data_IF_897239236113
#
_entry.id   IF_897239236113
#
_cell.length_a   1.000
_cell.length_b   1.000
_cell.length_c   1.000
_cell.angle_alpha   90.00
_cell.angle_beta   90.00
_cell.angle_gamma   90.00
#
_symmetry.space_group_name_H-M   'P 1'
#
loop_
_entity.id
_entity.type
_entity.pdbx_description
1 polymer ?
#
# COMPACT_ATOMS: atom_id res chain seq x y z
N UNK A 1 23.31 2.90 -5.51
CA UNK A 1 22.21 2.89 -5.93
C UNK A 1 21.27 3.80 -5.06
N UNK A 2 20.49 4.04 -5.32
CA UNK A 2 19.19 4.77 -4.26
C UNK A 2 18.50 3.62 -3.76
N UNK A 3 18.69 3.85 -2.47
CA UNK A 3 17.42 2.61 -1.92
C UNK A 3 16.46 2.81 -2.42
N UNK A 4 15.70 1.12 -2.36
CA UNK A 4 14.28 1.11 -2.78
C UNK A 4 13.50 2.15 -2.10
N UNK A 5 12.10 2.56 -2.52
CA UNK A 5 11.61 3.63 -1.73
C UNK A 5 10.33 2.58 -1.82
N UNK A 6 9.36 2.31 -0.87
CA UNK A 6 8.28 1.75 -0.63
C UNK A 6 7.20 2.84 0.15
N UNK A 7 6.08 2.65 -0.79
CA UNK A 7 5.07 4.00 -0.84
C UNK A 7 3.80 2.90 0.11
N UNK A 8 3.44 3.19 1.31
CA UNK A 8 2.47 3.00 2.26
C UNK A 8 0.67 4.07 2.00
N UNK A 9 0.21 3.45 0.89
CA UNK A 9 -0.97 4.29 -0.04
C UNK A 9 -2.65 4.38 0.86
N UNK A 10 -3.08 5.48 1.15
CA UNK A 10 -4.15 5.54 1.60
C UNK A 10 -5.49 4.81 1.36
N UNK A 11 -6.35 3.79 1.79
CA UNK A 11 -7.49 3.18 1.15
C UNK A 11 -8.29 4.27 0.47
N UNK A 12 -9.19 3.69 -0.43
CA UNK A 12 -10.03 3.98 -1.06
C UNK A 12 -11.59 3.62 -1.27
N UNK A 13 -11.15 1.88 -0.73
CA UNK A 13 -12.52 1.05 -0.81
C UNK A 13 -13.42 1.58 0.10
N UNK A 14 -14.91 1.58 -0.32
CA UNK A 14 -15.80 1.71 0.72
C UNK A 14 -15.64 0.93 1.77
N UNK A 15 -15.69 1.91 3.50
CA UNK A 15 -15.55 0.99 4.42
C UNK A 15 -14.17 0.25 4.80
N UNK A 16 -13.20 0.10 4.08
CA UNK A 16 -11.84 -0.45 4.10
C UNK A 16 -11.55 0.67 5.14
N UNK A 17 -10.73 0.93 6.28
CA UNK A 17 -9.99 1.21 7.42
C UNK A 17 -8.87 0.68 8.04
N UNK A 18 -8.53 -0.38 7.53
CA UNK A 18 -7.31 -0.64 7.20
C UNK A 18 -6.18 0.21 7.09
N UNK A 19 -4.88 -0.53 7.19
CA UNK A 19 -3.37 0.39 6.35
C UNK A 19 -2.69 -1.10 6.15
N UNK A 20 -1.79 -1.31 4.71
CA UNK A 20 -1.32 -2.11 4.68
C UNK A 20 -0.38 -1.97 5.40
N UNK A 21 0.19 -1.03 6.02
CA UNK A 21 1.59 -1.43 6.95
C UNK A 21 1.28 -0.34 8.01
N UNK A 22 1.73 -0.74 9.13
CA UNK A 22 1.54 0.29 10.42
C UNK A 22 3.24 0.66 11.06
N UNK A 23 3.11 1.59 11.83
CA UNK A 23 4.13 2.39 11.84
C UNK A 23 5.45 1.31 12.67
N UNK A 24 5.18 0.77 13.66
CA UNK A 24 6.31 -0.89 14.18
C UNK A 24 6.79 -1.20 13.00
N UNK A 25 6.07 -1.77 11.54
CA UNK A 25 6.64 -2.29 10.42
C UNK A 25 7.55 -1.27 9.64
N UNK A 26 7.18 -0.38 9.57
CA UNK A 26 7.50 1.12 8.85
C UNK A 26 9.04 1.09 9.19
N UNK A 27 9.10 1.49 11.12
CA UNK A 27 10.34 1.73 11.93
C UNK A 27 11.25 0.14 11.30
N UNK A 28 11.27 -1.00 11.06
CA UNK A 28 12.36 -1.85 10.47
C UNK A 28 12.51 -2.03 9.12
N UNK A 29 11.51 -1.56 8.19
CA UNK A 29 11.81 -1.34 6.71
C UNK A 29 13.09 -0.02 6.79
N UNK A 30 12.66 1.05 7.57
CA UNK A 30 13.44 2.01 7.71
C UNK A 30 14.78 1.65 8.29
N UNK A 31 14.59 1.16 9.29
CA UNK A 31 16.05 0.65 9.92
C UNK A 31 16.79 -0.91 9.25
N UNK A 32 16.47 -1.29 8.25
CA UNK A 32 16.69 -2.35 7.33
C UNK A 32 17.57 -1.18 5.96
N UNK A 33 17.38 0.14 6.05
CA UNK A 33 17.92 1.22 5.14
C UNK A 33 17.00 1.35 4.08
N UNK A 34 15.85 0.56 3.89
CA UNK A 34 14.58 1.17 3.11
C UNK A 34 13.92 2.71 3.24
N UNK A 35 13.69 3.34 2.18
CA UNK A 35 13.50 4.48 2.44
C UNK A 35 11.96 4.64 2.51
N UNK A 36 10.60 4.64 3.26
CA UNK A 36 9.36 4.74 3.51
C UNK A 36 8.43 6.28 3.06
N UNK A 37 7.52 5.96 2.50
CA UNK A 37 6.85 7.17 2.40
C UNK A 37 5.51 6.93 2.73
N UNK A 38 4.69 7.60 3.21
CA UNK A 38 3.63 7.14 3.98
C UNK A 38 2.69 8.45 3.23
N UNK A 39 1.59 8.05 2.68
CA UNK A 39 0.44 9.33 2.57
C UNK A 39 -0.18 10.08 3.62
N UNK A 40 -0.29 10.98 3.22
CA UNK A 40 -1.22 11.58 4.62
C UNK A 40 -2.65 10.84 4.99
N UNK A 41 -2.51 10.37 6.26
CA UNK A 41 -3.82 9.86 6.37
C UNK A 41 -4.06 8.43 6.44
N UNK A 42 -3.27 7.73 5.62
CA UNK A 42 -3.16 6.59 5.43
C UNK A 42 -3.73 5.77 6.41
N UNK A 43 -3.29 5.42 7.55
CA UNK A 43 -3.26 5.13 8.46
C UNK A 43 -4.62 5.68 9.86
N UNK A 44 -5.20 6.77 9.79
CA UNK A 44 -6.30 7.13 10.41
C UNK A 44 -7.28 6.38 10.46
N UNK A 45 -7.71 5.90 9.48
CA UNK A 45 -8.79 4.44 9.80
C UNK A 45 -8.21 3.39 11.02
N UNK A 46 -6.80 3.40 10.61
CA UNK A 46 -6.55 2.11 11.91
C UNK A 46 -5.71 2.61 12.88
N UNK A 47 -6.30 4.10 13.20
CA UNK A 47 -6.04 4.50 14.78
C UNK A 47 -4.25 5.14 14.70
N UNK A 48 -3.81 5.31 13.27
CA UNK A 48 -2.31 5.58 13.38
C UNK A 48 -2.25 7.12 12.53
N UNK A 49 -1.83 7.71 13.59
CA UNK A 49 -2.06 9.33 13.05
C UNK A 49 -0.44 9.29 12.07
N UNK A 50 -0.56 10.01 11.05
CA UNK A 50 0.89 10.42 10.32
C UNK A 50 1.87 10.93 11.92
N UNK A 51 1.96 11.41 12.44
CA UNK A 51 3.19 11.33 13.75
C UNK A 51 3.52 10.27 14.03
N UNK A 52 2.87 9.17 13.91
CA UNK A 52 3.57 7.51 14.61
C UNK A 52 4.31 7.32 13.52
N UNK A 53 3.97 7.43 11.91
CA UNK A 53 4.61 7.10 10.83
C UNK A 53 6.09 8.05 10.71
N UNK A 54 5.74 9.36 10.86
CA UNK A 54 6.76 9.89 11.05
C UNK A 54 7.78 10.10 12.33
N UNK A 55 7.69 9.37 13.36
CA UNK A 55 8.52 9.05 14.19
C UNK A 55 9.24 7.24 13.93
N UNK A 56 8.31 6.72 13.90
CA UNK A 56 9.29 5.69 12.84
C UNK A 56 9.93 5.56 11.56
N UNK A 57 10.33 6.85 11.63
CA UNK A 57 11.19 7.26 10.27
C UNK A 57 10.85 7.18 9.00
N UNK A 58 9.55 7.25 8.73
CA UNK A 58 9.29 7.61 7.43
C UNK A 58 8.75 8.86 6.76
N UNK A 59 8.80 9.25 5.88
CA UNK A 59 8.24 10.57 5.27
C UNK A 59 7.05 10.36 4.86
N UNK A 60 6.27 11.53 5.74
CA UNK A 60 4.77 11.43 5.42
C UNK A 60 4.36 12.33 4.24
N UNK A 61 3.35 12.09 2.92
CA UNK A 61 4.03 12.52 1.43
C UNK A 61 2.12 12.61 1.41
N UNK A 62 2.16 14.01 0.30
CA UNK A 62 0.79 14.13 -0.32
C UNK A 62 0.72 12.74 -1.53
N UNK A 63 -0.79 12.30 -1.95
CA UNK A 63 -0.69 11.20 -2.63
C UNK A 63 0.13 11.30 -4.14
N UNK A 64 -0.14 12.43 -4.70
CA UNK A 64 0.84 12.65 -5.96
C UNK A 64 2.42 11.94 -6.28
N UNK A 65 2.91 12.76 -4.77
CA UNK A 65 4.26 12.47 -4.57
C UNK A 65 4.39 11.09 -4.26
N UNK A 66 3.25 10.84 -3.67
CA UNK A 66 3.87 9.06 -3.07
C UNK A 66 3.93 8.11 -4.32
N UNK A 67 2.63 8.40 -5.22
CA UNK A 67 2.76 7.47 -6.25
C UNK A 67 3.95 8.15 -7.45
N UNK A 68 4.85 9.60 -7.44
CA UNK A 68 5.73 9.49 -8.16
C UNK A 68 7.03 8.85 -7.78
N UNK A 69 7.42 8.42 -6.76
CA UNK A 69 8.34 8.39 -6.03
C UNK A 69 8.58 6.91 -5.42
N UNK A 70 7.29 6.51 -5.08
CA UNK A 70 7.62 5.03 -4.70
C UNK A 70 7.87 3.90 -5.69
N UNK A 71 8.52 3.23 -5.63
CA UNK A 71 9.06 1.84 -6.24
C UNK A 71 7.92 0.73 -6.08
N UNK A 72 7.62 0.59 -4.96
CA UNK A 72 7.12 -0.55 -4.23
C UNK A 72 5.28 0.21 -3.42
N UNK A 73 4.15 0.14 -4.40
CA UNK A 73 3.32 0.60 -3.37
C UNK A 73 2.41 -0.40 -2.82
N UNK A 74 2.20 -0.09 -1.80
CA UNK A 74 1.48 -1.39 -0.33
C UNK A 74 -0.18 -0.47 -0.14
N UNK A 75 -0.89 -1.30 -0.50
CA UNK A 75 -2.58 -1.38 -0.40
C UNK A 75 -2.82 -2.32 0.45
N UNK A 76 -4.31 -2.13 1.24
CA UNK A 76 -4.87 -3.17 1.25
C UNK A 76 -5.71 -3.83 0.43
N UNK A 77 -6.16 -2.93 -0.31
CA UNK A 77 -7.42 -3.53 -1.31
C UNK A 77 -6.97 -2.89 -2.69
N UNK A 78 -7.47 -3.49 -3.94
CA UNK A 78 -7.25 -2.71 -4.92
C UNK A 78 -7.50 -1.38 -5.18
N UNK A 79 -6.85 -0.56 -5.34
CA UNK A 79 -7.01 0.87 -5.53
C UNK A 79 -8.00 1.35 -6.34
N UNK A 80 -8.66 2.32 -6.24
CA UNK A 80 -10.01 3.16 -7.21
C UNK A 80 -9.09 2.99 -8.85
N UNK A 81 -10.05 3.78 -9.63
CA UNK A 81 -9.43 4.01 -10.80
C UNK A 81 -8.63 5.16 -11.06
N UNK A 82 -9.27 5.64 -10.22
CA UNK A 82 -8.26 7.05 -10.18
C UNK A 82 -7.10 7.06 -9.95
N UNK A 83 -6.48 6.39 -8.45
CA UNK A 83 -5.71 5.89 -7.65
C UNK A 83 -4.22 5.40 -8.71
N UNK A 84 -4.95 3.90 -9.70
CA UNK A 84 -4.34 3.43 -10.51
C UNK A 84 -4.08 3.84 -11.69
N UNK A 85 -4.55 5.58 -12.53
CA UNK A 85 -4.24 6.16 -12.94
C UNK A 85 -3.01 6.85 -12.73
N UNK A 86 -2.51 6.52 -11.32
CA UNK A 86 -1.25 7.62 -11.25
C UNK A 86 -0.18 6.25 -10.97
N UNK A 87 -0.14 4.88 -11.18
CA UNK A 87 0.93 3.83 -11.21
C UNK A 87 1.53 4.31 -12.77
N UNK A 88 2.98 4.29 -12.19
CA UNK A 88 3.95 4.43 -13.44
C UNK A 88 4.92 2.82 -14.16
N UNK A 89 5.60 2.91 -14.94
CA UNK A 89 5.98 1.95 -15.15
C UNK A 89 7.02 1.56 -14.52
N UNK A 90 7.32 0.07 -14.04
CA UNK A 90 8.33 -0.17 -13.46
C UNK A 90 7.73 -0.18 -11.81
N UNK A 91 6.72 0.17 -11.13
CA UNK A 91 6.68 -0.03 -10.03
C UNK A 91 6.03 -1.65 -9.96
N UNK A 92 5.91 -1.91 -8.56
CA UNK A 92 5.26 -3.28 -8.18
C UNK A 92 4.49 -2.43 -7.40
N UNK A 93 3.20 -3.03 -7.35
CA UNK A 93 1.65 -3.05 -6.28
C UNK A 93 1.41 -4.32 -5.60
N UNK A 94 1.50 -3.70 -3.91
CA UNK A 94 1.15 -5.16 -3.63
C UNK A 94 -0.41 -4.74 -2.36
N UNK A 95 -0.93 -6.00 -2.63
CA UNK A 95 -2.50 -5.88 -2.14
C UNK A 95 -3.14 -7.02 -2.74
N UNK A 96 -4.21 -7.19 -1.84
CA UNK A 96 -5.21 -8.21 -1.83
C UNK A 96 -6.18 -7.89 -3.35
N UNK A 97 -5.37 -8.17 -4.34
CA UNK A 97 -6.17 -7.75 -5.90
C UNK A 97 -7.08 -8.52 -6.04
N UNK A 98 -7.52 -9.64 -6.05
CA UNK A 98 -8.11 -10.40 -6.53
C UNK A 98 -8.55 -10.57 -7.63
N UNK A 99 -7.49 -11.25 -8.63
CA UNK A 99 -7.72 -11.02 -10.00
C UNK A 99 -8.80 -11.80 -10.85
N UNK A 100 -9.07 -12.98 -10.44
CA UNK A 100 -10.37 -14.22 -10.92
C UNK A 100 -11.64 -13.40 -11.06
N UNK A 101 -12.21 -12.89 -11.03
CA UNK A 101 -13.26 -12.15 -11.09
C UNK A 101 -13.20 -10.49 -11.13
N UNK A 102 -11.72 -10.49 -12.06
CA UNK A 102 -11.72 -9.12 -12.38
C UNK A 102 -10.60 -9.06 -13.88
N UNK A 103 -11.30 -9.83 -14.99
CA UNK A 103 -10.33 -9.69 -15.74
C UNK A 103 -9.84 -8.43 -16.74
N UNK A 104 -11.08 -7.21 -16.38
CA UNK A 104 -10.77 -5.76 -17.05
C UNK A 104 -9.83 -4.91 -16.53
N UNK A 105 -9.69 -5.02 -14.99
CA UNK A 105 -8.93 -4.71 -14.23
C UNK A 105 -7.79 -5.19 -13.87
N UNK A 106 -7.18 -6.46 -14.46
CA UNK A 106 -6.02 -6.60 -15.03
C UNK A 106 -5.70 -6.36 -16.05
N UNK A 107 -6.27 -6.42 -17.29
CA UNK A 107 -6.18 -5.86 -18.84
C UNK A 107 -5.52 -3.84 -18.54
N UNK A 108 -5.85 -3.53 -17.89
CA UNK A 108 -5.53 -1.78 -17.07
C UNK A 108 -4.49 -1.84 -16.66
N UNK A 109 -4.03 -2.82 -15.63
CA UNK A 109 -2.67 -3.17 -14.95
C UNK A 109 -1.72 -3.52 -16.26
N UNK A 110 -1.90 -4.26 -16.37
CA UNK A 110 -1.24 -5.31 -18.11
C UNK A 110 -0.57 -4.03 -19.27
N UNK A 111 -1.55 -2.57 -19.33
CA UNK A 111 -1.15 -1.62 -19.68
C UNK A 111 -0.15 -0.94 -19.47
N UNK A 112 -0.08 -0.88 -17.89
CA UNK A 112 0.61 -0.09 -17.01
C UNK A 112 2.21 -0.90 -17.23
N UNK A 113 2.25 -2.05 -16.80
CA UNK A 113 3.07 -2.90 -16.74
C UNK A 113 2.87 -4.07 -17.48
N UNK A 114 3.56 -4.70 -18.68
CA UNK A 114 2.90 -6.45 -19.19
C UNK A 114 3.55 -7.20 -18.07
N UNK A 115 4.06 -7.12 -17.39
CA UNK A 115 4.30 -8.09 -16.08
C UNK A 115 3.29 -8.31 -15.28
N UNK A 116 2.42 -7.27 -15.31
CA UNK A 116 1.14 -7.49 -14.38
C UNK A 116 0.30 -8.78 -15.05
N UNK A 117 0.28 -9.22 -15.86
CA UNK A 117 -0.77 -9.88 -16.90
C UNK A 117 0.06 -11.27 -16.76
N UNK A 118 1.31 -11.29 -16.12
CA UNK A 118 2.18 -12.94 -16.35
C UNK A 118 2.16 -12.77 -15.12
N UNK A 119 2.12 -12.46 -14.16
CA UNK A 119 2.66 -13.32 -12.81
C UNK A 119 1.16 -13.96 -12.31
N UNK A 120 1.67 -15.16 -12.20
CA UNK A 120 1.42 -16.12 -11.55
C UNK A 120 1.08 -16.03 -9.67
N UNK A 121 1.39 -14.92 -9.09
CA UNK A 121 1.35 -14.54 -8.08
C UNK A 121 1.92 -13.41 -7.77
N UNK A 122 0.62 -13.05 -6.96
CA UNK A 122 0.82 -11.24 -6.17
C UNK A 122 0.97 -12.07 -4.67
N UNK A 123 2.32 -11.67 -4.39
CA UNK A 123 3.22 -11.59 -2.78
C UNK A 123 2.48 -10.93 -1.75
N UNK A 124 1.30 -11.71 -1.51
CA UNK A 124 0.20 -11.47 -0.28
C UNK A 124 1.12 -12.04 0.70
N UNK A 125 1.89 -10.74 1.34
CA UNK A 125 2.50 -10.77 2.91
C UNK A 125 1.48 -10.99 3.80
N UNK A 126 1.11 -11.86 4.25
CA UNK A 126 -0.25 -11.73 5.04
C UNK A 126 0.01 -11.45 5.92
N UNK A 127 -0.40 -10.17 6.73
CA UNK A 127 -0.15 -9.41 7.90
C UNK A 127 -0.95 -10.04 8.77
N UNK A 128 -0.55 -11.61 9.70
CA UNK A 128 -1.50 -12.13 10.64
C UNK A 128 -2.45 -11.23 11.50
N UNK A 129 -3.48 -11.81 11.52
CA UNK A 129 -4.28 -10.44 12.06
C UNK A 129 -3.77 -10.78 13.90
N UNK A 130 -3.13 -9.95 14.16
CA UNK A 130 -3.19 -10.15 15.50
C UNK A 130 -2.30 -8.82 16.17
N UNK A 131 -2.50 -7.73 15.21
CA UNK A 131 -2.28 -6.59 15.83
C UNK A 131 -3.00 -4.96 15.66
N UNK A 132 -3.70 -5.19 14.60
CA UNK A 132 -4.80 -4.18 14.11
C UNK A 132 -5.93 -4.24 14.60
N UNK A 133 -6.26 -2.73 15.77
CA UNK A 133 -7.45 -2.84 16.88
C UNK A 133 -8.66 -2.60 15.74
N UNK A 134 -8.43 -1.81 15.04
CA UNK A 134 -9.83 -1.87 13.72
C UNK A 134 -10.52 -3.21 13.38
N UNK A 135 -9.63 -3.96 13.28
CA UNK A 135 -10.53 -5.64 12.98
C UNK A 135 -11.12 -5.54 14.14
N UNK A 136 -11.15 -5.80 15.28
CA UNK A 136 -12.21 -6.39 15.77
C UNK A 136 -14.02 -5.52 15.95
N UNK A 137 -14.38 -6.34 14.88
CA UNK A 137 -15.62 -6.11 15.12
C UNK A 137 -16.65 -6.38 16.05
N UNK A 138 -16.92 -5.81 16.82
CA UNK A 138 -17.61 -5.61 18.08
C UNK A 138 -18.71 -6.91 17.14
N UNK A 139 -18.89 -7.84 18.25
CA UNK A 139 -20.59 -8.64 18.20
C UNK A 139 -20.52 -8.90 19.53
N UNK A 140 -21.58 -7.66 20.32
CA UNK A 140 -22.12 -7.36 20.96
C UNK A 140 -23.48 -6.58 20.67
#
# INVERSE_FOLDING_TARGET
MSPLTVGVAMETAPGERRVAMVPQVVGRLVGSGLDVLVETGAGRGAWFPDGAYAEAGATVVARLDLFARADVVVSVSLPDPRTRALLRGGQTLVGLLAPLPRPQVMAQLAAVNPEFAQADAALVVGANDVTNPADHRGHA
#
